data_IF_770945167219
#
_entry.id   IF_770945167219
#
_cell.length_a   1.000
_cell.length_b   1.000
_cell.length_c   1.000
_cell.angle_alpha   90.00
_cell.angle_beta   90.00
_cell.angle_gamma   90.00
#
_symmetry.space_group_name_H-M   'P 1'
#
loop_
_entity.id
_entity.type
_entity.pdbx_description
1 polymer ?
#
# COMPACT_ATOMS: atom_id res chain seq x y z
N UNK A 1 -24.09 3.82 19.15
CA UNK A 1 -23.10 3.60 19.75
C UNK A 1 -21.80 2.40 19.42
N UNK A 2 -21.66 2.52 18.22
CA UNK A 2 -20.56 1.33 17.81
C UNK A 2 -19.27 2.12 18.07
N UNK A 3 -18.79 1.14 19.07
CA UNK A 3 -17.35 1.23 19.16
C UNK A 3 -16.72 0.10 18.38
N UNK A 4 -16.61 0.46 16.94
CA UNK A 4 -15.67 -0.37 16.02
C UNK A 4 -14.42 -0.41 16.70
N UNK A 5 -14.12 -1.32 17.25
CA UNK A 5 -13.02 -1.82 17.54
C UNK A 5 -12.20 -2.20 15.82
N UNK A 6 -11.29 -0.82 15.54
CA UNK A 6 -10.19 -1.70 14.50
C UNK A 6 -10.01 -3.09 14.46
N UNK A 7 -10.01 -3.43 13.24
CA UNK A 7 -9.49 -4.51 13.14
C UNK A 7 -8.01 -5.05 13.58
N UNK A 8 -7.48 -5.87 14.06
CA UNK A 8 -6.41 -6.38 14.22
C UNK A 8 -5.22 -5.84 13.12
N UNK A 9 -3.76 -5.34 13.86
CA UNK A 9 -3.02 -5.14 12.70
C UNK A 9 -2.81 -5.77 11.44
N UNK A 10 -2.20 -7.41 12.39
CA UNK A 10 -2.05 -8.18 11.43
C UNK A 10 -3.20 -8.65 10.52
N UNK A 11 -4.34 -8.38 10.29
CA UNK A 11 -5.29 -8.69 9.33
C UNK A 11 -5.44 -7.53 8.42
N UNK A 12 -5.24 -6.30 8.95
CA UNK A 12 -5.02 -5.27 7.84
C UNK A 12 -4.01 -5.21 7.40
N UNK A 13 -2.68 -5.56 7.44
CA UNK A 13 -1.22 -6.23 7.06
C UNK A 13 -1.93 -7.31 5.77
N UNK A 14 -2.00 -7.96 6.32
CA UNK A 14 -2.71 -9.24 5.24
C UNK A 14 -3.55 -9.02 4.30
N UNK A 15 -4.43 -8.16 4.62
CA UNK A 15 -5.39 -7.26 3.57
C UNK A 15 -5.08 -6.72 2.34
N UNK A 16 -3.82 -5.98 3.18
CA UNK A 16 -2.86 -4.83 2.27
C UNK A 16 -2.05 -5.59 1.25
N UNK A 17 -1.08 -6.87 1.75
CA UNK A 17 -0.42 -7.71 0.83
C UNK A 17 -1.43 -8.68 -0.07
N UNK A 18 -2.61 -8.81 0.10
CA UNK A 18 -3.55 -9.18 -0.87
C UNK A 18 -4.49 -8.72 -2.23
N UNK A 19 -4.51 -7.36 -1.68
CA UNK A 19 -5.13 -6.33 -2.48
C UNK A 19 -4.37 -4.98 -2.64
N UNK A 20 -3.73 -5.12 -2.76
CA UNK A 20 -2.78 -3.85 -3.10
C UNK A 20 -2.34 -3.71 -4.45
N UNK A 21 -2.56 -3.19 -5.21
CA UNK A 21 -2.25 -2.88 -6.62
C UNK A 21 -0.65 -3.15 -7.27
N UNK A 22 0.12 -2.34 -6.27
CA UNK A 22 1.62 -2.52 -6.47
C UNK A 22 2.15 -2.92 -5.80
N UNK A 23 1.87 -4.07 -4.79
CA UNK A 23 2.36 -5.61 -4.59
C UNK A 23 2.11 -5.69 -5.84
N UNK A 24 1.05 -6.42 -6.51
CA UNK A 24 0.58 -7.88 -7.44
C UNK A 24 1.63 -7.10 -8.47
N UNK A 25 1.99 -5.53 -8.74
CA UNK A 25 2.93 -5.54 -9.93
C UNK A 25 4.12 -5.74 -9.93
N UNK A 26 4.09 -5.31 -9.02
CA UNK A 26 5.76 -6.52 -7.83
C UNK A 26 6.26 -7.47 -7.96
N UNK A 27 4.90 -8.03 -8.02
CA UNK A 27 4.92 -9.52 -8.12
C UNK A 27 4.90 -9.90 -9.57
N UNK A 28 3.89 -9.44 -10.32
CA UNK A 28 4.22 -9.55 -11.67
C UNK A 28 5.39 -9.23 -12.37
N UNK A 29 6.05 -8.51 -11.80
CA UNK A 29 7.64 -8.32 -12.45
C UNK A 29 8.29 -9.21 -11.97
N UNK A 30 8.53 -9.71 -11.18
CA UNK A 30 9.33 -10.90 -10.56
C UNK A 30 8.96 -12.13 -11.38
N UNK A 31 7.46 -12.35 -11.90
CA UNK A 31 7.18 -13.53 -12.22
C UNK A 31 7.70 -13.16 -13.88
N UNK A 32 7.24 -11.88 -14.62
CA UNK A 32 8.07 -12.02 -15.58
C UNK A 32 9.39 -11.95 -16.24
N UNK A 33 9.92 -11.38 -14.76
CA UNK A 33 12.03 -11.60 -15.27
C UNK A 33 12.27 -13.21 -14.50
N UNK A 34 11.50 -14.21 -13.85
CA UNK A 34 11.60 -15.37 -13.80
C UNK A 34 11.39 -15.61 -15.22
N UNK A 35 10.31 -15.92 -15.96
CA UNK A 35 10.20 -16.37 -17.15
C UNK A 35 11.32 -15.87 -18.22
N UNK A 36 11.65 -14.66 -18.24
CA UNK A 36 12.78 -14.18 -19.18
C UNK A 36 13.88 -15.04 -18.83
N UNK A 37 14.25 -15.38 -17.56
CA UNK A 37 15.42 -16.35 -17.22
C UNK A 37 15.39 -17.94 -17.36
N UNK A 38 14.15 -18.46 -17.90
CA UNK A 38 14.01 -19.57 -18.13
C UNK A 38 14.19 -19.48 -19.54
N UNK A 39 13.29 -18.32 -19.86
CA UNK A 39 13.66 -18.38 -22.03
C UNK A 39 15.40 -18.17 -22.14
N UNK A 40 15.81 -17.71 -21.35
CA UNK A 40 17.34 -17.79 -21.91
C UNK A 40 18.06 -18.89 -21.07
N UNK A 41 17.44 -19.64 -20.19
CA UNK A 41 18.00 -20.45 -20.51
C UNK A 41 17.54 -22.15 -21.36
N UNK A 42 16.16 -21.87 -22.27
CA UNK A 42 15.81 -22.55 -22.53
C UNK A 42 16.43 -22.21 -24.63
N UNK A 43 16.81 -21.40 -24.36
CA UNK A 43 17.56 -21.12 -25.40
C UNK A 43 19.10 -21.64 -25.98
N UNK A 44 19.81 -22.11 -25.04
CA UNK A 44 20.76 -22.55 -24.88
C UNK A 44 20.86 -24.48 -25.28
N UNK A 45 19.39 -25.03 -24.96
CA UNK A 45 19.51 -26.04 -25.51
C UNK A 45 18.61 -26.10 -26.63
N UNK A 46 18.31 -25.33 -27.14
CA UNK A 46 17.55 -24.96 -28.61
C UNK A 46 18.82 -25.37 -29.53
N UNK A 47 19.86 -24.91 -29.49
CA UNK A 47 21.00 -24.46 -30.55
C UNK A 47 20.80 -25.97 -30.76
N UNK A 48 20.90 -27.31 -30.32
CA UNK A 48 21.17 -28.44 -30.44
C UNK A 48 20.05 -29.25 -31.64
N UNK A 49 19.63 -28.18 -32.23
CA UNK A 49 18.37 -28.92 -33.08
C UNK A 49 18.78 -29.77 -34.30
N UNK A 50 18.48 -30.63 -34.72
CA UNK A 50 18.31 -31.69 -36.08
C UNK A 50 17.47 -30.56 -36.76
N UNK A 51 18.17 -29.92 -37.80
CA UNK A 51 18.11 -29.43 -39.29
C UNK A 51 18.17 -30.42 -40.67
N UNK A 52 16.81 -30.60 -41.44
CA UNK A 52 17.34 -31.24 -42.22
C UNK A 52 17.63 -30.27 -43.52
N UNK A 53 18.87 -30.46 -44.58
CA UNK A 53 19.18 -29.55 -45.10
C UNK A 53 19.46 -30.30 -46.52
N UNK A 54 18.83 -29.62 -47.34
CA UNK A 54 18.66 -29.70 -49.14
C UNK A 54 19.53 -29.58 -49.30
N UNK A 55 21.22 -29.68 -49.61
CA UNK A 55 22.45 -29.01 -50.34
C UNK A 55 21.87 -29.67 -51.96
N UNK A 56 22.27 -28.60 -52.80
CA UNK A 56 21.98 -28.87 -54.22
C UNK A 56 23.11 -28.37 -54.65
N UNK A 57 23.87 -29.73 -54.75
CA UNK A 57 25.05 -29.78 -56.06
C UNK A 57 25.40 -31.16 -56.63
N UNK A 58 25.15 -30.50 -58.15
CA UNK A 58 25.02 -31.59 -59.33
C UNK A 58 24.34 -32.95 -59.07
N UNK A 59 24.24 -33.32 -57.53
CA UNK A 59 23.83 -34.84 -57.82
C UNK A 59 22.40 -35.45 -56.82
N UNK A 60 21.03 -35.22 -57.16
CA UNK A 60 20.57 -35.51 -55.80
C UNK A 60 20.77 -36.51 -54.80
N UNK A 61 21.34 -36.34 -53.43
CA UNK A 61 21.68 -37.16 -52.57
C UNK A 61 20.35 -36.69 -51.26
N UNK A 62 19.32 -37.25 -51.16
CA UNK A 62 18.37 -36.99 -49.62
C UNK A 62 19.02 -38.04 -49.27
N UNK A 63 19.81 -36.98 -47.88
CA UNK A 63 20.16 -37.79 -47.09
C UNK A 63 19.96 -37.28 -45.23
N UNK A 64 19.64 -37.83 -44.58
CA UNK A 64 19.36 -37.21 -42.95
C UNK A 64 20.50 -36.23 -42.94
N UNK A 65 20.80 -34.96 -42.85
CA UNK A 65 22.25 -34.37 -42.50
C UNK A 65 22.13 -33.95 -41.24
N UNK A 66 22.53 -34.09 -39.92
CA UNK A 66 22.58 -33.69 -38.79
C UNK A 66 23.83 -33.01 -38.97
N UNK A 67 23.57 -31.47 -39.04
CA UNK A 67 23.73 -30.02 -38.95
C UNK A 67 24.07 -29.69 -37.32
N UNK A 68 24.96 -30.37 -36.69
CA UNK A 68 25.16 -29.74 -35.54
C UNK A 68 26.14 -28.90 -35.46
N UNK A 69 25.47 -27.38 -35.50
CA UNK A 69 26.12 -26.39 -35.13
C UNK A 69 26.42 -26.18 -33.69
N UNK A 70 27.60 -26.90 -32.92
CA UNK A 70 28.36 -26.53 -31.92
C UNK A 70 28.39 -25.01 -31.76
N UNK A 71 27.48 -24.17 -30.87
CA UNK A 71 27.97 -22.97 -30.55
C UNK A 71 29.23 -23.02 -29.63
N UNK A 72 30.51 -23.16 -30.04
CA UNK A 72 31.10 -23.87 -28.93
C UNK A 72 32.35 -22.30 -28.05
N UNK A 73 31.50 -20.99 -28.92
CA UNK A 73 31.95 -19.66 -28.28
C UNK A 73 30.86 -18.63 -27.79
N UNK A 74 29.17 -18.74 -27.81
CA UNK A 74 28.51 -18.19 -27.33
C UNK A 74 27.73 -19.21 -26.98
N UNK A 75 28.01 -19.29 -25.59
CA UNK A 75 26.72 -19.83 -24.95
C UNK A 75 25.34 -19.27 -24.45
N UNK A 76 25.16 -17.62 -24.50
CA UNK A 76 24.52 -17.06 -24.19
C UNK A 76 24.49 -16.49 -22.78
N UNK A 77 25.94 -16.71 -22.14
CA UNK A 77 26.09 -16.63 -21.02
C UNK A 77 25.74 -15.23 -20.60
N UNK A 78 26.35 -14.48 -21.33
CA UNK A 78 25.93 -12.53 -20.78
C UNK A 78 24.65 -12.49 -20.63
N UNK A 79 23.54 -13.21 -21.25
CA UNK A 79 22.11 -12.87 -21.76
C UNK A 79 21.52 -13.37 -20.05
N UNK A 80 22.09 -14.80 -20.16
CA UNK A 80 21.69 -15.46 -18.29
C UNK A 80 22.02 -14.35 -17.77
N UNK A 81 23.08 -14.12 -17.44
CA UNK A 81 23.74 -13.42 -16.30
C UNK A 81 23.02 -11.67 -16.09
N UNK A 82 22.52 -11.49 -17.61
CA UNK A 82 21.85 -9.90 -17.41
C UNK A 82 20.29 -10.71 -16.98
N UNK A 83 19.74 -11.36 -17.05
CA UNK A 83 18.40 -11.91 -16.61
C UNK A 83 18.73 -12.70 -15.26
N UNK A 84 19.84 -12.87 -14.76
CA UNK A 84 19.61 -13.00 -13.10
C UNK A 84 19.85 -12.36 -12.30
N UNK A 85 20.38 -10.87 -12.76
CA UNK A 85 20.85 -10.03 -12.10
C UNK A 85 19.29 -9.12 -12.02
N UNK A 86 18.70 -8.67 -13.32
CA UNK A 86 17.23 -8.13 -13.64
C UNK A 86 16.46 -9.04 -12.56
N UNK A 87 16.15 -10.83 -12.67
CA UNK A 87 15.26 -11.40 -11.29
C UNK A 87 15.35 -10.83 -10.04
N UNK A 88 17.19 -10.65 -9.51
CA UNK A 88 17.65 -10.05 -8.51
C UNK A 88 16.98 -8.75 -8.11
N UNK A 89 17.09 -8.22 -9.19
CA UNK A 89 16.96 -6.68 -8.78
C UNK A 89 15.24 -6.61 -8.83
N UNK A 90 14.42 -7.03 -9.19
CA UNK A 90 12.67 -7.35 -9.11
C UNK A 90 12.38 -8.08 -8.02
N UNK A 91 13.35 -9.05 -7.34
CA UNK A 91 12.85 -9.52 -5.72
C UNK A 91 13.28 -8.69 -4.96
N UNK A 92 14.38 -7.76 -5.13
CA UNK A 92 14.67 -7.10 -3.99
C UNK A 92 13.74 -5.72 -3.89
N UNK A 93 13.11 -5.19 -5.21
CA UNK A 93 11.91 -4.72 -5.43
C UNK A 93 10.70 -4.67 -4.97
N UNK A 94 10.54 -5.83 -5.17
CA UNK A 94 9.22 -6.83 -4.44
C UNK A 94 9.13 -6.71 -2.78
N UNK A 95 9.96 -7.39 -2.08
CA UNK A 95 10.94 -6.85 -1.03
C UNK A 95 10.57 -5.12 -0.32
N UNK A 96 11.46 -4.50 -1.14
CA UNK A 96 10.80 -3.10 -0.59
C UNK A 96 9.38 -2.98 -0.42
N UNK A 97 8.34 -3.13 -1.76
CA UNK A 97 7.24 -2.73 -1.42
C UNK A 97 6.44 -3.29 -0.53
N UNK A 98 6.55 -4.80 -0.34
CA UNK A 98 6.25 -5.16 0.93
C UNK A 98 6.92 -4.36 2.20
N UNK A 99 7.70 -4.58 2.29
CA UNK A 99 8.11 -4.01 3.57
C UNK A 99 6.95 -2.16 4.08
N UNK A 100 7.58 -1.31 2.77
CA UNK A 100 6.55 0.00 2.62
C UNK A 100 5.38 0.11 2.83
N UNK A 101 4.16 -1.29 1.86
CA UNK A 101 3.04 -1.43 2.45
C UNK A 101 3.04 -1.63 4.02
N UNK A 102 3.69 -2.41 5.06
CA UNK A 102 3.43 -2.79 6.18
C UNK A 102 3.52 -1.41 6.96
N UNK A 103 4.73 -0.78 6.41
CA UNK A 103 4.66 0.72 7.43
C UNK A 103 3.45 1.70 7.27
N UNK A 104 3.33 1.63 5.69
CA UNK A 104 2.22 2.65 5.87
C UNK A 104 0.81 2.36 6.23
N UNK A 105 0.54 1.06 6.35
CA UNK A 105 -0.35 0.62 7.29
C UNK A 105 -0.60 0.67 8.73
N UNK A 106 1.09 0.37 9.32
CA UNK A 106 1.06 0.63 10.50
C UNK A 106 0.69 2.31 10.99
N UNK A 107 1.43 3.44 10.08
CA UNK A 107 1.28 4.54 10.39
C UNK A 107 -0.01 5.39 10.11
N UNK A 108 -0.47 4.26 9.04
CA UNK A 108 -2.06 4.89 9.46
C UNK A 108 -3.40 4.39 10.46
N UNK A 109 -2.87 3.53 11.08
CA UNK A 109 -3.68 2.93 11.77
C UNK A 109 -3.39 3.52 12.89
N UNK A 110 -1.85 4.14 13.53
CA UNK A 110 -1.52 4.71 14.68
C UNK A 110 -2.18 6.44 14.61
N UNK A 111 -2.09 6.63 13.31
CA UNK A 111 -2.59 8.41 13.05
C UNK A 111 -4.49 8.04 13.09
N UNK A 112 -5.28 7.10 12.32
CA UNK A 112 -6.32 6.70 13.54
C UNK A 112 -6.60 6.92 14.19
N UNK A 113 -6.00 5.66 14.93
CA UNK A 113 -6.48 5.82 16.49
C UNK A 113 -6.19 7.32 17.54
N UNK A 114 -5.01 7.88 17.23
CA UNK A 114 -4.96 9.30 17.49
C UNK A 114 -5.83 10.23 16.52
N UNK A 115 -6.65 10.19 16.06
CA UNK A 115 -7.79 11.14 15.98
C UNK A 115 -8.60 10.83 16.05
N UNK A 116 -8.96 9.76 16.48
CA UNK A 116 -10.31 9.09 17.03
C UNK A 116 -10.16 9.02 18.59
N UNK A 117 -9.12 9.55 19.12
CA UNK A 117 -8.77 9.52 21.08
C UNK A 117 -9.17 11.32 20.73
N UNK A 118 -8.34 11.48 19.95
CA UNK A 118 -8.74 13.29 19.92
C UNK A 118 -10.11 13.45 19.76
N UNK A 119 -10.69 12.89 18.38
CA UNK A 119 -12.21 13.24 18.77
C UNK A 119 -13.21 12.89 20.23
N UNK A 120 -12.90 12.07 20.86
CA UNK A 120 -13.23 11.56 22.22
C UNK A 120 -12.76 12.81 23.42
N UNK A 121 -11.59 13.31 23.52
CA UNK A 121 -11.34 14.46 24.14
C UNK A 121 -12.18 15.55 23.73
N UNK A 122 -12.10 16.04 22.70
CA UNK A 122 -13.01 17.35 22.21
C UNK A 122 -14.30 17.06 22.63
N UNK A 123 -14.92 16.21 22.28
CA UNK A 123 -16.60 16.07 22.56
C UNK A 123 -16.79 16.51 24.09
N UNK A 124 -15.83 15.56 25.49
CA UNK A 124 -15.76 15.77 26.66
C UNK A 124 -15.55 17.53 26.39
N UNK A 125 -14.60 18.09 26.26
CA UNK A 125 -14.32 19.44 26.07
C UNK A 125 -15.49 20.23 25.80
N UNK A 126 -16.57 20.15 25.06
CA UNK A 126 -17.58 20.80 24.50
C UNK A 126 -18.50 20.38 25.65
N UNK A 127 -19.15 19.24 26.63
CA UNK A 127 -19.71 19.10 27.32
C UNK A 127 -19.11 19.83 28.39
N UNK A 128 -18.13 20.02 29.39
CA UNK A 128 -17.52 21.06 29.79
C UNK A 128 -17.57 22.68 29.66
N UNK A 129 -17.17 22.60 28.60
CA UNK A 129 -17.97 24.29 28.16
C UNK A 129 -19.24 24.52 28.06
N UNK A 130 -20.34 23.54 28.30
CA UNK A 130 -21.28 23.68 27.66
C UNK A 130 -22.13 23.71 29.81
N UNK A 131 -21.91 23.36 30.31
CA UNK A 131 -21.97 23.11 31.92
C UNK A 131 -21.15 24.53 32.69
N UNK A 132 -20.21 25.11 32.31
CA UNK A 132 -19.71 26.24 32.52
C UNK A 132 -20.29 27.26 31.91
N UNK A 133 -21.00 27.46 31.04
CA UNK A 133 -21.95 28.56 30.37
C UNK A 133 -23.28 28.19 30.67
N UNK A 134 -23.56 27.04 31.12
CA UNK A 134 -25.21 27.17 32.38
C UNK A 134 -24.82 27.89 33.45
N UNK A 135 -23.39 27.26 34.37
CA UNK A 135 -23.45 27.94 35.43
C UNK A 135 -23.23 29.36 35.41
N UNK A 136 -22.96 29.62 34.16
CA UNK A 136 -22.63 31.59 34.42
C UNK A 136 -23.52 32.13 34.13
N UNK A 137 -24.98 31.43 33.16
CA UNK A 137 -26.48 31.78 33.00
C UNK A 137 -26.92 32.36 34.23
N UNK A 138 -27.00 30.87 35.14
CA UNK A 138 -27.58 30.91 36.29
C UNK A 138 -26.75 32.11 36.99
N UNK A 139 -25.88 32.20 37.32
CA UNK A 139 -25.56 33.00 38.34
C UNK A 139 -25.72 34.41 38.21
N UNK A 140 -25.48 34.58 36.91
CA UNK A 140 -26.13 35.95 36.03
C UNK A 140 -27.82 36.20 36.35
N UNK A 141 -28.62 35.19 36.17
CA UNK A 141 -30.25 35.09 36.39
C UNK A 141 -30.27 35.67 38.05
N UNK A 142 -29.82 35.31 38.84
CA UNK A 142 -29.79 35.62 40.12
C UNK A 142 -28.76 36.80 40.86
N UNK A 143 -28.29 37.49 39.56
CA UNK A 143 -27.69 38.62 40.29
C UNK A 143 -25.83 38.80 40.49
N UNK A 144 -25.58 37.76 40.75
CA UNK A 144 -24.29 37.61 41.52
C UNK A 144 -22.99 37.60 40.73
N UNK A 145 -23.44 37.99 39.19
CA UNK A 145 -22.37 38.00 38.60
C UNK A 145 -22.87 38.69 37.28
N UNK A 146 -21.70 39.96 36.17
CA UNK A 146 -21.59 40.27 35.16
C UNK A 146 -22.44 39.86 33.68
N UNK A 147 -22.98 40.15 33.04
CA UNK A 147 -23.31 39.39 31.34
C UNK A 147 -21.54 39.21 30.91
N UNK A 148 -20.58 39.58 31.44
CA UNK A 148 -18.96 39.14 30.45
C UNK A 148 -19.54 37.74 31.16
N UNK A 149 -19.14 37.15 32.09
CA UNK A 149 -18.82 35.81 31.82
C UNK A 149 -19.49 34.70 31.39
N UNK A 150 -21.00 35.39 30.88
CA UNK A 150 -21.52 34.48 30.19
C UNK A 150 -21.36 34.60 28.61
N UNK A 151 -21.11 35.67 28.17
CA UNK A 151 -20.26 35.89 26.53
C UNK A 151 -19.28 35.67 26.84
N UNK A 152 -17.98 34.88 27.78
CA UNK A 152 -17.01 34.52 27.50
C UNK A 152 -17.31 32.66 27.32
N UNK A 153 -17.87 32.55 27.92
CA UNK A 153 -18.30 30.76 28.18
C UNK A 153 -18.86 30.20 26.90
N UNK A 154 -19.57 31.50 26.21
CA UNK A 154 -20.22 31.07 25.18
C UNK A 154 -19.39 31.14 24.14
N UNK A 155 -18.43 32.27 23.99
CA UNK A 155 -17.65 31.98 23.21
C UNK A 155 -16.75 30.60 23.12
N UNK A 156 -16.47 30.09 24.37
CA UNK A 156 -16.08 28.84 24.63
C UNK A 156 -16.31 28.37 24.11
N UNK A 157 -17.90 27.66 24.00
CA UNK A 157 -18.39 26.71 23.88
C UNK A 157 -18.68 26.58 22.58
N UNK A 158 -18.44 27.62 21.77
CA UNK A 158 -18.32 27.85 20.17
C UNK A 158 -17.14 27.04 19.48
N UNK A 159 -15.50 28.00 20.55
CA UNK A 159 -14.80 27.20 19.96
C UNK A 159 -14.51 25.68 20.08
N UNK A 160 -15.23 25.03 21.21
CA UNK A 160 -15.05 23.59 21.83
C UNK A 160 -15.77 23.22 20.50
N UNK A 161 -16.88 23.70 19.98
CA UNK A 161 -18.00 22.91 18.91
C UNK A 161 -17.26 23.02 17.68
N UNK A 162 -16.34 23.83 17.49
CA UNK A 162 -15.70 23.78 16.01
C UNK A 162 -14.51 23.16 16.07
N UNK A 163 -13.76 23.32 17.21
CA UNK A 163 -12.29 22.35 16.93
C UNK A 163 -13.12 20.84 17.20
N UNK A 164 -14.14 20.33 18.00
CA UNK A 164 -14.80 19.08 17.81
C UNK A 164 -14.99 18.91 16.60
N UNK A 165 -15.78 19.22 15.65
CA UNK A 165 -16.57 19.39 14.21
C UNK A 165 -15.42 19.16 12.93
N UNK A 166 -14.14 19.62 13.20
CA UNK A 166 -12.71 19.66 12.89
C UNK A 166 -12.06 18.29 13.21
N UNK A 167 -12.01 17.66 14.25
CA UNK A 167 -11.75 16.55 14.60
C UNK A 167 -12.41 15.47 14.34
N UNK A 168 -13.39 15.30 14.17
CA UNK A 168 -14.51 14.65 13.73
C UNK A 168 -14.05 14.30 12.44
N UNK A 169 -13.90 15.52 11.14
CA UNK A 169 -13.49 15.68 9.79
C UNK A 169 -12.30 14.74 9.26
N UNK A 170 -10.99 15.53 10.43
CA UNK A 170 -9.83 14.53 10.77
C UNK A 170 -9.97 13.01 10.57
N UNK A 171 -11.13 12.38 11.80
CA UNK A 171 -11.28 10.92 11.89
C UNK A 171 -11.53 10.20 10.87
N UNK A 172 -12.76 10.83 10.18
CA UNK A 172 -13.20 10.63 8.88
C UNK A 172 -12.08 10.61 8.20
N UNK A 173 -11.68 11.32 7.45
CA UNK A 173 -10.30 11.33 6.72
C UNK A 173 -9.49 9.95 7.25
N UNK A 174 -9.39 10.15 8.23
CA UNK A 174 -7.79 8.80 8.53
C UNK A 174 -8.86 7.45 8.03
N UNK A 175 -9.88 7.60 8.58
CA UNK A 175 -10.52 6.20 8.09
C UNK A 175 -10.23 5.86 6.16
N UNK A 176 -10.68 6.77 5.92
CA UNK A 176 -10.66 6.78 3.75
C UNK A 176 -8.76 6.58 4.18
N UNK A 177 -7.69 7.17 4.48
CA UNK A 177 -6.67 6.76 4.13
C UNK A 177 -6.45 5.21 4.96
N UNK A 178 -6.92 5.09 5.64
CA UNK A 178 -6.97 3.39 6.11
C UNK A 178 -7.45 2.15 5.17
N UNK A 179 -8.39 2.47 4.34
CA UNK A 179 -9.42 1.43 3.45
C UNK A 179 -8.22 1.96 2.41
N UNK A 180 -7.51 2.92 1.25
CA UNK A 180 -6.91 3.00 0.50
C UNK A 180 -5.73 2.25 0.89
N UNK A 181 -4.49 2.65 2.29
CA UNK A 181 -3.75 1.92 2.58
C UNK A 181 -3.62 0.37 2.82
N UNK A 182 -4.93 0.30 2.78
CA UNK A 182 -5.46 -1.23 2.47
C UNK A 182 -5.86 -2.20 1.66
N UNK A 183 -6.08 -0.93 0.27
CA UNK A 183 -6.84 -1.28 -0.97
C UNK A 183 -8.38 -2.02 -0.98
N UNK A 184 -8.81 -1.58 -0.15
CA UNK A 184 -10.16 -1.66 0.48
C UNK A 184 -11.07 -0.40 -0.16
N UNK A 185 -10.65 0.75 -0.90
CA UNK A 185 -11.13 1.84 -1.47
C UNK A 185 -11.68 1.39 -2.73
N UNK A 186 -12.96 1.30 -2.45
CA UNK A 186 -13.90 1.09 -4.07
C UNK A 186 -14.09 2.90 -4.80
#
# INVERSE_FOLDING_TARGET
>A
SSSETLPEVETLKRLAHERRLDIRAAVARVEQAAAELERQHGLVVRIAGVGISAEREDDWALGPGLKLELPIFDQNQAQIAKAVEAFSQHEALLRAVLVSASQDVSSVIARTQAQWGAAGLYKDQVARAQEALELSRQSYEVGKTTILPVIEAQRKLLSAKRLHALRIRAAAVAVSDLERATGTSR
#
